data_IF_740228759331
#
_entry.id   IF_740228759331
#
_cell.length_a   1.000
_cell.length_b   1.000
_cell.length_c   1.000
_cell.angle_alpha   90.00
_cell.angle_beta   90.00
_cell.angle_gamma   90.00
#
_symmetry.space_group_name_H-M   'P 1'
#
loop_
_entity.id
_entity.type
_entity.pdbx_description
1 polymer ?
#
# COMPACT_ATOMS: atom_id res chain seq x y z
N UNK A 1 -14.20 1.14 21.49
CA UNK A 1 -15.32 0.36 20.36
C UNK A 1 -15.17 1.10 19.15
N UNK A 2 -14.47 2.05 18.86
CA UNK A 2 -14.78 3.32 18.11
C UNK A 2 -13.16 3.05 16.92
N UNK A 3 -12.36 3.08 17.33
CA UNK A 3 -10.83 2.67 16.88
C UNK A 3 -11.29 1.58 15.82
N UNK A 4 -12.18 0.37 15.49
CA UNK A 4 -12.55 -0.48 14.76
C UNK A 4 -13.15 -0.07 13.92
N UNK A 5 -14.13 0.74 13.92
CA UNK A 5 -14.66 1.39 12.64
C UNK A 5 -14.15 1.73 11.93
N UNK A 6 -12.95 2.55 11.49
CA UNK A 6 -12.05 3.01 10.38
C UNK A 6 -11.57 2.26 9.98
N UNK A 7 -10.91 1.79 10.77
CA UNK A 7 -9.75 0.01 10.41
C UNK A 7 -10.52 -0.43 9.51
N UNK A 8 -11.64 -1.10 10.19
CA UNK A 8 -12.80 -2.10 9.43
C UNK A 8 -13.77 -1.38 8.03
N UNK A 9 -13.76 -0.02 8.18
CA UNK A 9 -14.41 0.18 6.91
C UNK A 9 -12.84 0.25 5.26
N UNK A 10 -12.01 0.54 6.18
CA UNK A 10 -10.43 -0.06 5.53
C UNK A 10 -10.48 -1.07 4.50
N UNK A 11 -10.48 -1.90 5.62
CA UNK A 11 -10.17 -3.58 5.31
C UNK A 11 -11.45 -4.12 4.79
N UNK A 12 -12.59 -3.69 4.96
CA UNK A 12 -14.09 -4.07 4.46
C UNK A 12 -13.42 -3.86 3.05
N UNK A 13 -13.26 -2.26 2.63
CA UNK A 13 -13.05 -2.26 1.27
C UNK A 13 -11.79 -2.33 0.40
N UNK A 14 -11.10 -2.97 1.27
CA UNK A 14 -9.61 -3.75 0.89
C UNK A 14 -9.96 -5.12 0.36
N UNK A 15 -10.90 -5.83 1.42
CA UNK A 15 -11.66 -6.92 1.18
C UNK A 15 -12.42 -7.12 -0.19
N UNK A 16 -13.22 -6.15 -0.79
CA UNK A 16 -13.94 -5.45 -1.80
C UNK A 16 -13.37 -5.56 -3.06
N UNK A 17 -12.04 -4.69 -2.81
CA UNK A 17 -11.44 -4.51 -3.70
C UNK A 17 -10.64 -6.59 -4.35
N UNK A 18 -10.49 -7.21 -3.32
CA UNK A 18 -9.77 -8.38 -3.39
C UNK A 18 -10.54 -9.54 -4.30
N UNK A 19 -11.89 -9.29 -3.25
CA UNK A 19 -13.38 -10.27 -4.01
C UNK A 19 -13.59 -9.48 -5.56
N UNK A 20 -12.83 -8.58 -6.10
CA UNK A 20 -13.61 -8.07 -7.16
C UNK A 20 -12.31 -8.14 -8.20
N UNK A 21 -10.50 -8.47 -7.74
CA UNK A 21 -9.71 -8.83 -8.66
C UNK A 21 -10.29 -10.34 -8.77
N UNK A 22 -10.47 -11.14 -7.35
CA UNK A 22 -10.41 -12.37 -8.07
C UNK A 22 -11.72 -13.25 -8.47
N UNK A 23 -12.58 -12.12 -8.44
CA UNK A 23 -14.50 -13.06 -9.12
C UNK A 23 -13.79 -12.15 -10.89
N UNK A 24 -13.14 -11.23 -11.42
CA UNK A 24 -12.89 -11.07 -12.12
C UNK A 24 -12.31 -12.27 -13.12
N UNK A 25 -11.18 -12.73 -12.60
CA UNK A 25 -10.31 -13.66 -13.33
C UNK A 25 -10.59 -14.59 -13.17
N UNK A 26 -11.85 -15.14 -12.65
CA UNK A 26 -12.57 -16.47 -12.98
C UNK A 26 -13.89 -16.61 -13.97
N UNK A 27 -14.31 -15.14 -14.76
CA UNK A 27 -15.23 -14.98 -15.30
C UNK A 27 -14.53 -14.79 -17.21
N UNK A 28 -13.31 -15.56 -17.10
CA UNK A 28 -12.29 -15.07 -18.56
C UNK A 28 -12.69 -16.06 -19.53
N UNK A 29 -13.99 -16.85 -19.67
CA UNK A 29 -14.10 -17.67 -20.82
C UNK A 29 -14.29 -17.03 -22.29
N UNK A 30 -14.47 -16.08 -22.20
CA UNK A 30 -14.82 -15.06 -23.64
C UNK A 30 -13.53 -14.87 -24.07
N UNK A 31 -14.01 -15.07 -25.82
CA UNK A 31 -12.59 -14.72 -26.50
C UNK A 31 -12.56 -12.77 -27.23
N UNK A 32 -13.61 -12.12 -26.55
CA UNK A 32 -14.51 -10.70 -26.91
C UNK A 32 -12.82 -9.89 -25.90
N UNK A 33 -12.34 -9.00 -26.73
CA UNK A 33 -11.86 -7.90 -26.61
C UNK A 33 -12.77 -6.98 -26.03
N UNK A 34 -12.57 -6.43 -24.66
CA UNK A 34 -13.50 -5.23 -24.34
C UNK A 34 -12.85 -5.06 -22.66
N UNK A 35 -13.27 -4.00 -22.22
CA UNK A 35 -12.84 -2.68 -21.44
C UNK A 35 -13.66 -2.74 -19.72
N UNK A 36 -13.13 -3.07 -19.10
CA UNK A 36 -14.58 -3.11 -17.74
C UNK A 36 -13.70 -2.47 -16.94
N UNK A 37 -14.53 -1.53 -16.65
CA UNK A 37 -13.99 -0.45 -15.26
C UNK A 37 -15.19 -0.53 -14.09
N UNK A 38 -14.45 -0.09 -12.85
CA UNK A 38 -14.77 0.88 -11.70
C UNK A 38 -14.49 1.83 -10.94
N UNK A 39 -15.31 1.70 -10.19
CA UNK A 39 -15.31 3.29 -9.53
C UNK A 39 -15.55 3.21 -8.52
N UNK A 40 -14.76 3.56 -7.19
CA UNK A 40 -15.47 3.30 -5.85
C UNK A 40 -15.08 4.83 -4.84
N UNK A 41 -15.88 5.44 -4.66
CA UNK A 41 -15.56 7.00 -3.96
C UNK A 41 -16.48 6.79 -2.07
N UNK A 42 -15.75 7.14 -1.52
CA UNK A 42 -15.81 7.22 -0.07
C UNK A 42 -15.73 8.23 0.42
N UNK A 43 -16.61 8.85 1.65
CA UNK A 43 -16.66 9.91 2.32
C UNK A 43 -16.94 9.58 3.73
N UNK A 44 -15.82 10.23 4.39
CA UNK A 44 -16.38 9.34 6.23
C UNK A 44 -16.06 11.01 6.67
N UNK A 45 -16.96 11.11 8.29
CA UNK A 45 -17.05 11.69 9.32
C UNK A 45 -16.59 11.17 10.35
N UNK A 46 -16.08 11.12 11.44
CA UNK A 46 -15.63 10.76 12.47
C UNK A 46 -16.01 12.20 13.73
N UNK A 47 -16.20 11.68 14.66
CA UNK A 47 -16.40 12.59 16.19
C UNK A 47 -16.27 12.06 16.94
N UNK A 48 -14.90 12.00 17.81
CA UNK A 48 -15.52 11.44 19.43
C UNK A 48 -15.39 12.50 19.96
N UNK A 49 -16.62 12.70 21.36
CA UNK A 49 -15.99 13.77 22.08
C UNK A 49 -16.54 13.06 23.40
N UNK A 50 -15.82 13.11 24.70
CA UNK A 50 -15.75 12.31 25.53
C UNK A 50 -16.24 13.84 26.48
N UNK A 51 -17.08 13.28 27.64
CA UNK A 51 -17.25 14.56 28.63
C UNK A 51 -17.49 13.91 29.89
N UNK A 52 -16.45 14.38 30.75
CA UNK A 52 -16.54 13.36 32.21
C UNK A 52 -15.68 12.22 32.20
N UNK A 53 -15.14 11.87 31.24
CA UNK A 53 -14.13 10.17 30.93
C UNK A 53 -13.41 10.40 31.82
N UNK A 54 -13.59 9.38 32.65
CA UNK A 54 -12.35 8.54 33.83
C UNK A 54 -11.43 8.05 33.10
N UNK A 55 -11.70 6.85 31.94
CA UNK A 55 -10.52 5.62 31.75
C UNK A 55 -9.87 6.61 30.80
N UNK A 56 -9.90 7.43 30.78
CA UNK A 56 -8.68 8.18 29.43
C UNK A 56 -9.28 8.23 28.10
N UNK A 57 -8.42 8.47 26.83
CA UNK A 57 -9.33 9.13 25.67
C UNK A 57 -8.77 10.00 25.29
N UNK A 58 -9.69 10.89 24.00
CA UNK A 58 -8.94 12.22 23.66
C UNK A 58 -10.22 12.69 22.81
N UNK A 59 -10.65 13.76 22.66
CA UNK A 59 -11.76 14.30 21.55
C UNK A 59 -11.23 14.24 20.23
N UNK A 60 -11.73 14.24 19.67
CA UNK A 60 -10.98 13.87 18.06
C UNK A 60 -12.27 13.83 16.66
N UNK A 61 -11.71 14.51 15.88
CA UNK A 61 -13.17 15.17 14.36
C UNK A 61 -12.13 14.34 13.50
N UNK A 62 -12.43 13.72 12.55
CA UNK A 62 -11.78 13.49 11.48
C UNK A 62 -12.52 13.31 10.30
N UNK A 63 -12.11 13.97 9.06
CA UNK A 63 -12.83 13.93 7.94
C UNK A 63 -11.59 12.87 6.77
N UNK A 64 -12.10 12.14 6.19
CA UNK A 64 -11.29 11.30 4.84
C UNK A 64 -12.30 11.19 3.82
N UNK A 65 -11.29 11.20 2.54
CA UNK A 65 -12.04 10.36 1.32
C UNK A 65 -11.05 9.82 0.20
N UNK A 66 -11.68 8.99 -0.02
CA UNK A 66 -11.14 7.85 -0.93
C UNK A 66 -11.52 7.61 -2.18
N UNK A 67 -10.62 7.39 -3.24
CA UNK A 67 -11.37 7.26 -4.63
C UNK A 67 -10.56 6.07 -5.20
N UNK A 68 -11.12 5.09 -5.87
CA UNK A 68 -10.30 4.20 -5.95
C UNK A 68 -10.81 3.50 -7.45
N UNK A 69 -10.62 3.24 -8.54
CA UNK A 69 -10.87 3.19 -10.07
C UNK A 69 -9.93 2.28 -10.54
N UNK A 70 -10.73 1.38 -10.85
CA UNK A 70 -9.73 0.22 -11.86
C UNK A 70 -10.26 0.12 -13.08
N UNK A 71 -9.27 -0.21 -14.45
CA UNK A 71 -9.78 -0.26 -15.35
C UNK A 71 -8.96 -1.34 -15.98
N UNK A 72 -9.36 -2.33 -16.29
CA UNK A 72 -8.87 -3.66 -16.90
C UNK A 72 -9.59 -3.92 -18.87
N UNK A 73 -8.45 -4.40 -19.06
CA UNK A 73 -8.69 -4.78 -20.86
C UNK A 73 -7.94 -6.09 -20.66
N UNK A 74 -8.92 -6.72 -21.58
CA UNK A 74 -7.99 -8.11 -22.00
C UNK A 74 -9.23 -8.01 -23.52
N UNK A 75 -7.95 -9.08 -24.26
CA UNK A 75 -7.85 -9.46 -25.58
C UNK A 75 -7.46 -10.71 -25.32
N UNK A 76 -8.01 -11.75 -26.17
CA UNK A 76 -7.10 -12.63 -26.36
C UNK A 76 -6.86 -13.47 -25.18
N UNK A 77 -5.51 -13.78 -25.08
CA UNK A 77 -4.60 -14.03 -24.12
C UNK A 77 -3.60 -12.72 -23.51
N UNK A 78 -4.03 -11.03 -23.46
CA UNK A 78 -3.62 -10.56 -22.98
C UNK A 78 -4.59 -9.76 -22.12
N UNK A 79 -4.03 -9.65 -20.74
CA UNK A 79 -5.03 -8.64 -19.98
C UNK A 79 -4.04 -7.79 -19.47
N UNK A 80 -4.14 -6.29 -19.18
CA UNK A 80 -4.05 -5.08 -18.66
C UNK A 80 -5.10 -4.90 -17.61
N UNK A 81 -4.25 -4.75 -16.55
CA UNK A 81 -5.40 -4.42 -15.26
C UNK A 81 -4.54 -2.91 -14.78
N UNK A 82 -5.59 -1.57 -14.48
CA UNK A 82 -4.65 -0.85 -13.77
C UNK A 82 -5.61 -0.40 -12.46
N UNK A 83 -4.90 -0.09 -11.77
CA UNK A 83 -5.33 0.63 -10.20
C UNK A 83 -4.94 1.57 -10.30
N UNK A 84 -6.14 2.85 -9.62
CA UNK A 84 -5.94 4.29 -9.51
C UNK A 84 -6.37 3.97 -7.93
N UNK A 85 -5.81 4.73 -6.68
CA UNK A 85 -6.00 4.74 -5.52
C UNK A 85 -5.85 5.95 -5.06
N UNK A 86 -6.86 7.03 -4.72
CA UNK A 86 -6.69 8.22 -3.94
C UNK A 86 -7.49 7.97 -2.83
N UNK A 87 -5.99 8.85 -1.60
CA UNK A 87 -6.91 9.18 -0.51
C UNK A 87 -6.40 9.83 0.31
N UNK A 88 -7.36 10.79 1.03
CA UNK A 88 -6.62 12.16 1.83
C UNK A 88 -7.74 12.10 3.21
N UNK A 89 -6.98 11.95 4.25
CA UNK A 89 -7.90 12.68 5.30
C UNK A 89 -7.14 13.39 6.47
N UNK A 90 -7.43 14.41 7.69
CA UNK A 90 -7.14 14.86 7.92
C UNK A 90 -7.82 14.76 9.58
N UNK A 91 -7.28 14.98 10.89
CA UNK A 91 -7.72 14.78 12.06
C UNK A 91 -7.86 15.77 12.59
N UNK A 92 -8.13 16.23 13.80
CA UNK A 92 -8.31 17.59 14.79
C UNK A 92 -8.33 16.80 16.32
N UNK A 93 -7.78 16.40 16.72
CA UNK A 93 -7.44 16.26 17.96
C UNK A 93 -7.46 17.25 19.29
N UNK A 94 -7.99 17.07 20.57
CA UNK A 94 -8.03 18.08 21.60
C UNK A 94 -6.82 18.11 22.39
N UNK A 95 -5.51 17.17 21.41
CA UNK A 95 -4.41 16.77 22.22
C UNK A 95 -3.50 18.64 22.02
N UNK A 96 -3.28 19.23 23.26
CA UNK A 96 -2.99 20.28 22.85
C UNK A 96 -4.09 21.62 22.88
N UNK A 97 -3.84 22.87 23.30
CA UNK A 97 -5.25 24.08 23.30
C UNK A 97 -5.50 24.65 22.01
N UNK A 98 -4.78 24.07 20.85
CA UNK A 98 -5.24 24.80 19.33
C UNK A 98 -6.03 23.75 18.64
N UNK A 99 -6.42 23.16 18.58
CA UNK A 99 -7.54 22.34 17.90
C UNK A 99 -7.25 22.41 16.40
N UNK A 100 -6.13 22.24 15.56
CA UNK A 100 -5.35 22.28 14.33
C UNK A 100 -5.64 20.74 13.66
N UNK A 101 -6.01 21.05 12.28
CA UNK A 101 -6.08 19.89 11.47
C UNK A 101 -4.68 19.16 11.38
N UNK A 102 -4.31 18.09 11.58
CA UNK A 102 -3.09 17.40 10.69
C UNK A 102 -3.34 16.01 9.79
N UNK A 103 -3.07 15.88 9.04
CA UNK A 103 -3.08 14.66 7.98
C UNK A 103 -3.23 13.58 9.06
N UNK A 104 -3.89 12.92 8.56
CA UNK A 104 -3.97 11.32 8.97
C UNK A 104 -4.06 10.51 8.02
N UNK A 105 -4.09 10.63 6.66
CA UNK A 105 -3.99 9.42 5.40
C UNK A 105 -3.75 10.17 4.40
N UNK A 106 -2.60 10.15 3.31
CA UNK A 106 -2.46 10.57 2.40
C UNK A 106 -2.04 9.81 1.49
N UNK A 107 -2.30 9.53 -0.08
CA UNK A 107 -2.19 8.44 -0.61
C UNK A 107 -2.76 8.86 -2.00
N UNK A 108 -1.73 8.49 -2.80
CA UNK A 108 -1.69 8.32 -4.78
C UNK A 108 -0.99 7.24 -5.17
N UNK A 109 -1.70 6.48 -5.41
CA UNK A 109 -1.49 5.16 -5.90
C UNK A 109 -1.73 4.48 -7.45
N UNK A 110 -0.76 4.19 -8.07
CA UNK A 110 -1.08 3.68 -9.44
C UNK A 110 -0.36 2.54 -9.71
N UNK A 111 -1.01 1.36 -9.99
CA UNK A 111 -0.83 0.23 -10.33
C UNK A 111 -1.20 -0.18 -11.86
N UNK A 112 -0.11 -0.07 -12.61
CA UNK A 112 -0.65 -1.32 -14.25
C UNK A 112 0.16 -2.24 -14.17
N UNK A 113 -0.39 -3.57 -14.19
CA UNK A 113 -0.11 -4.88 -14.82
C UNK A 113 -0.67 -5.34 -15.70
N UNK A 114 0.60 -5.72 -16.34
CA UNK A 114 0.08 -6.17 -17.71
C UNK A 114 0.64 -7.99 -17.50
N UNK A 115 -0.51 -9.08 -18.59
CA UNK A 115 -0.19 -10.20 -18.24
C UNK A 115 -0.23 -10.72 -19.13
N UNK A 116 0.14 -11.58 -20.13
CA UNK A 116 0.00 -12.70 -21.05
C UNK A 116 -0.29 -13.94 -20.22
N UNK A 117 -1.42 -14.75 -20.46
CA UNK A 117 -2.18 -16.04 -20.23
C UNK A 117 -1.14 -16.67 -21.22
N UNK A 118 -1.00 -18.19 -20.34
CA UNK A 118 -0.67 -19.23 -20.61
C UNK A 118 -1.22 -20.55 -20.69
N UNK A 119 -1.25 -21.39 -21.47
CA UNK A 119 -2.02 -22.78 -21.10
C UNK A 119 -1.96 -23.51 -19.88
N UNK A 120 -1.01 -22.89 -19.12
CA UNK A 120 0.22 -23.47 -17.65
C UNK A 120 -0.93 -22.72 -16.92
N UNK A 121 -0.69 -23.27 -15.33
CA UNK A 121 -1.19 -22.60 -14.17
C UNK A 121 -0.15 -21.19 -13.76
N UNK A 122 1.37 -21.21 -14.55
CA UNK A 122 2.21 -19.76 -14.67
C UNK A 122 1.62 -18.71 -16.10
N UNK A 123 0.99 -17.33 -15.39
CA UNK A 123 1.11 -16.22 -16.56
C UNK A 123 2.59 -15.40 -16.58
N UNK A 124 2.57 -14.83 -17.65
CA UNK A 124 4.34 -13.56 -17.92
C UNK A 124 3.18 -12.62 -17.40
N UNK A 125 4.07 -12.08 -16.49
CA UNK A 125 3.64 -10.47 -16.07
C UNK A 125 4.61 -9.52 -16.09
N UNK A 126 4.20 -7.84 -16.20
CA UNK A 126 5.28 -7.15 -16.05
C UNK A 126 4.27 -6.25 -15.20
N UNK A 127 4.81 -5.69 -13.94
CA UNK A 127 4.15 -4.84 -13.00
C UNK A 127 4.88 -3.61 -12.69
N UNK A 128 4.00 -2.63 -12.71
CA UNK A 128 4.56 -1.15 -12.69
C UNK A 128 3.41 -1.01 -11.48
N UNK A 129 4.06 -0.46 -10.14
CA UNK A 129 3.50 0.65 -8.93
C UNK A 129 4.28 1.69 -8.69
N UNK A 130 3.40 2.48 -8.59
CA UNK A 130 3.71 3.96 -8.13
C UNK A 130 3.07 4.65 -6.57
N UNK A 131 3.60 4.65 -5.85
CA UNK A 131 3.00 5.38 -4.41
C UNK A 131 3.77 6.33 -4.15
N UNK A 132 2.69 7.59 -3.42
CA UNK A 132 3.32 8.67 -3.29
C UNK A 132 2.27 9.65 -2.66
N UNK A 133 2.44 10.79 -2.27
CA UNK A 133 1.16 11.83 -1.55
C UNK A 133 1.50 12.86 -2.03
N UNK A 134 -0.25 13.57 -1.63
CA UNK A 134 -0.49 15.25 -2.16
C UNK A 134 -0.30 16.58 -1.41
N UNK A 135 0.30 16.13 0.10
CA UNK A 135 0.30 17.47 0.94
C UNK A 135 1.49 17.21 1.91
N UNK A 136 2.17 18.34 2.47
CA UNK A 136 2.94 18.18 3.62
C UNK A 136 2.10 17.41 4.42
N UNK A 137 3.04 16.62 5.48
CA UNK A 137 2.35 16.04 6.59
C UNK A 137 3.47 16.49 7.83
N UNK A 138 2.77 16.60 9.25
CA UNK A 138 3.58 17.47 10.37
C UNK A 138 3.39 16.12 11.22
N UNK A 139 4.13 15.88 12.27
CA UNK A 139 3.93 14.90 13.28
C UNK A 139 3.03 15.53 14.78
N UNK A 140 3.29 16.82 14.78
CA UNK A 140 2.62 17.54 15.67
C UNK A 140 2.17 19.36 15.31
N UNK A 141 1.54 20.64 16.00
CA UNK A 141 1.06 21.55 16.16
C UNK A 141 2.32 22.68 16.25
N UNK A 142 3.36 21.65 16.55
CA UNK A 142 4.39 22.87 16.68
C UNK A 142 5.29 22.34 15.34
N UNK A 143 5.22 21.28 14.90
CA UNK A 143 5.59 20.87 13.07
C UNK A 143 5.32 21.50 12.63
N UNK A 144 3.83 21.94 12.53
CA UNK A 144 3.30 22.59 11.67
C UNK A 144 3.18 24.01 11.44
N UNK A 145 3.26 24.65 13.05
CA UNK A 145 3.47 26.17 13.24
C UNK A 145 5.21 26.58 13.03
N UNK A 146 6.09 25.87 12.60
CA UNK A 146 7.63 25.99 12.05
C UNK A 146 7.87 25.61 10.68
N UNK A 147 6.33 24.91 10.17
CA UNK A 147 6.96 24.53 8.48
C UNK A 147 7.89 23.25 9.19
N UNK A 148 8.04 22.60 9.61
CA UNK A 148 8.92 20.92 10.49
C UNK A 148 8.02 20.09 9.68
N UNK A 149 8.12 20.00 8.28
CA UNK A 149 7.15 18.49 7.75
C UNK A 149 8.12 17.37 7.71
N UNK A 150 7.36 16.62 7.61
CA UNK A 150 8.53 14.96 7.44
C UNK A 150 8.21 14.28 6.17
N UNK A 151 7.25 15.02 5.30
CA UNK A 151 6.89 14.72 3.85
C UNK A 151 5.92 16.29 3.16
N UNK A 152 6.12 15.68 2.06
CA UNK A 152 5.66 16.75 1.28
C UNK A 152 4.94 15.98 -0.34
N UNK A 153 4.27 16.87 -0.80
CA UNK A 153 3.80 16.50 -2.22
C UNK A 153 5.24 16.00 -3.07
N UNK A 154 4.23 14.92 -3.52
CA UNK A 154 5.87 13.63 -4.60
C UNK A 154 7.08 13.83 -3.80
N UNK A 155 7.19 13.91 -1.68
CA UNK A 155 8.15 13.17 -1.44
C UNK A 155 7.56 12.74 0.03
N UNK A 156 8.23 11.48 0.06
CA UNK A 156 8.82 10.59 -1.18
C UNK A 156 7.72 9.97 -1.98
N UNK A 157 8.27 9.56 -3.22
CA UNK A 157 8.00 8.97 -3.96
C UNK A 157 8.45 7.72 -4.19
N UNK A 158 7.89 5.99 -4.42
CA UNK A 158 8.18 4.89 -4.20
C UNK A 158 7.67 4.09 -5.40
N UNK A 159 8.58 4.19 -6.64
CA UNK A 159 8.25 3.11 -7.34
C UNK A 159 8.94 1.89 -7.54
N UNK A 160 7.97 1.18 -8.44
CA UNK A 160 8.21 -0.72 -8.26
C UNK A 160 8.08 -0.82 -10.02
N UNK A 161 8.70 -1.83 -9.97
CA UNK A 161 9.21 -2.63 -11.22
C UNK A 161 9.58 -3.65 -11.56
N UNK A 162 8.43 -4.87 -11.87
CA UNK A 162 9.27 -5.70 -11.65
C UNK A 162 8.37 -7.11 -12.74
N UNK A 163 9.47 -7.75 -13.35
CA UNK A 163 9.20 -8.77 -14.22
C UNK A 163 9.21 -10.09 -13.88
N UNK A 164 7.95 -10.84 -13.95
CA UNK A 164 7.82 -12.35 -13.24
C UNK A 164 6.93 -13.07 -13.26
N UNK A 165 5.74 -13.90 -12.81
CA UNK A 165 5.03 -14.83 -13.04
C UNK A 165 3.97 -14.55 -12.41
N UNK A 166 2.35 -14.71 -12.76
CA UNK A 166 1.26 -14.50 -11.97
C UNK A 166 1.35 -16.29 -11.87
N UNK A 167 0.66 -16.52 -10.98
CA UNK A 167 0.28 -18.20 -10.56
C UNK A 167 -1.03 -18.04 -9.67
N UNK A 168 -1.90 -18.98 -10.55
CA UNK A 168 -3.42 -19.12 -10.75
C UNK A 168 -3.65 -20.61 -11.00
N UNK A 169 -2.92 -20.69 -9.37
CA UNK A 169 -3.36 -22.83 -8.72
C UNK A 169 -4.88 -23.03 -8.70
N UNK A 170 -5.71 -22.06 -8.13
CA UNK A 170 -7.19 -21.95 -7.81
C UNK A 170 -7.72 -21.21 -7.22
N UNK A 171 -9.20 -20.99 -6.79
CA UNK A 171 -9.74 -19.60 -6.56
C UNK A 171 -9.09 -19.30 -5.01
N UNK A 172 -8.62 -19.56 -4.41
CA UNK A 172 -7.82 -19.36 -2.81
C UNK A 172 -6.80 -19.11 -2.94
N UNK A 173 -5.35 -19.02 -4.13
CA UNK A 173 -4.22 -18.94 -4.09
C UNK A 173 -4.06 -18.22 -5.35
N UNK A 174 -3.57 -16.74 -4.96
CA UNK A 174 -2.77 -16.22 -6.29
C UNK A 174 -1.13 -16.15 -5.52
N UNK A 175 -0.19 -16.06 -6.98
CA UNK A 175 0.78 -15.38 -6.62
C UNK A 175 1.44 -14.37 -7.39
N UNK A 176 1.85 -13.42 -7.16
CA UNK A 176 2.56 -12.80 -7.77
C UNK A 176 4.76 -12.85 -7.57
N UNK A 177 5.50 -13.64 -8.70
CA UNK A 177 6.85 -13.76 -8.19
C UNK A 177 7.32 -12.94 -9.05
N UNK A 178 8.28 -12.43 -8.80
CA UNK A 178 9.27 -11.47 -9.67
C UNK A 178 10.77 -11.52 -9.10
N UNK A 179 10.83 -12.45 -10.20
CA UNK A 179 13.21 -12.62 -9.65
C UNK A 179 13.62 -11.59 -9.98
N UNK A 180 13.22 -10.16 -10.85
CA UNK A 180 14.12 -9.14 -11.44
C UNK A 180 12.94 -8.03 -10.94
N UNK A 181 13.54 -7.04 -10.11
CA UNK A 181 12.33 -6.59 -9.19
C UNK A 181 12.96 -4.94 -8.96
N UNK A 182 12.57 -4.15 -9.65
CA UNK A 182 13.23 -2.18 -9.36
C UNK A 182 12.89 -1.81 -8.44
N UNK A 183 12.49 -1.64 -7.01
CA UNK A 183 12.32 -1.19 -6.31
C UNK A 183 12.97 0.42 -5.98
N UNK A 184 12.81 1.68 -5.95
CA UNK A 184 13.32 3.11 -5.41
C UNK A 184 12.63 3.68 -4.14
N UNK A 185 13.13 4.48 -3.75
CA UNK A 185 13.02 5.90 -3.08
C UNK A 185 13.42 6.85 -3.43
N UNK A 186 12.45 8.29 -3.78
CA UNK A 186 12.86 8.89 -4.24
C UNK A 186 12.13 10.43 -3.45
N UNK A 187 13.29 11.46 -3.39
CA UNK A 187 12.73 12.25 -2.42
C UNK A 187 12.67 13.75 -3.22
N UNK A 188 12.30 14.60 -3.78
CA UNK A 188 12.55 15.63 -4.73
C UNK A 188 12.69 17.03 -3.86
N UNK A 189 12.14 17.22 -3.04
CA UNK A 189 12.10 18.04 -1.71
C UNK A 189 13.40 18.11 -1.12
N UNK A 190 14.24 19.27 -1.62
CA UNK A 190 15.40 19.72 -0.55
C UNK A 190 15.70 20.10 0.51
N UNK A 191 14.37 20.25 1.22
CA UNK A 191 14.28 20.24 2.69
C UNK A 191 15.20 18.99 3.26
N UNK A 192 13.99 17.75 2.82
CA UNK A 192 13.90 16.41 3.33
C UNK A 192 15.43 15.71 2.70
N UNK A 193 15.83 15.81 1.82
CA UNK A 193 17.17 15.66 1.27
C UNK A 193 18.18 15.91 2.32
N UNK A 194 18.04 17.05 2.71
CA UNK A 194 19.58 17.59 3.39
C UNK A 194 19.56 16.88 4.95
N UNK A 195 18.09 17.03 5.37
CA UNK A 195 17.79 15.69 6.69
C UNK A 195 18.36 14.62 6.72
N UNK A 196 18.08 14.29 5.03
CA UNK A 196 18.33 12.66 5.03
C UNK A 196 17.21 11.44 5.83
N UNK A 197 15.98 11.55 5.12
CA UNK A 197 14.66 11.19 5.50
C UNK A 197 14.57 9.52 4.72
N UNK A 198 13.07 9.14 5.03
CA UNK A 198 12.99 7.44 4.44
C UNK A 198 14.11 7.05 4.02
N UNK A 199 15.45 6.30 4.66
CA UNK A 199 16.09 5.74 5.07
C UNK A 199 17.54 6.47 3.77
N UNK A 200 17.05 7.25 3.45
CA UNK A 200 17.80 8.19 2.23
C UNK A 200 19.35 8.86 3.59
N UNK A 201 20.33 9.09 2.77
CA UNK A 201 21.26 9.87 3.34
C UNK A 201 21.40 11.06 3.00
N UNK A 202 22.40 12.40 3.32
CA UNK A 202 22.11 13.54 2.54
C UNK A 202 23.22 13.12 1.52
N UNK A 203 23.80 12.18 1.25
CA UNK A 203 24.83 11.70 0.16
C UNK A 203 24.14 10.96 -1.06
N UNK A 204 23.12 10.43 -0.61
CA UNK A 204 22.45 9.60 -1.91
C UNK A 204 21.82 10.70 -2.87
N UNK A 205 22.01 11.89 -2.72
CA UNK A 205 21.25 13.32 -3.57
C UNK A 205 19.00 13.06 -3.64
N UNK A 206 18.81 12.25 -2.75
CA UNK A 206 17.38 11.89 -3.06
C UNK A 206 16.81 10.67 -3.43
N UNK A 207 17.49 10.15 -3.96
CA UNK A 207 17.47 8.46 -4.45
C UNK A 207 18.27 7.43 -4.47
N UNK A 208 17.59 6.11 -3.92
CA UNK A 208 17.92 5.12 -3.44
C UNK A 208 17.66 4.07 -4.18
N UNK A 209 18.08 3.24 -5.10
CA UNK A 209 17.57 1.91 -5.95
C UNK A 209 18.17 0.80 -5.31
N UNK A 210 17.05 0.01 -4.93
CA UNK A 210 17.10 -1.93 -5.16
C UNK A 210 17.06 -2.43 -6.30
N UNK A 211 17.66 -3.16 -6.14
CA UNK A 211 16.93 -4.81 -7.59
C UNK A 211 16.94 -5.82 -6.65
N UNK A 212 15.98 -6.18 -6.49
CA UNK A 212 16.13 -7.90 -6.06
C UNK A 212 14.66 -8.92 -6.40
N UNK A 213 14.64 -9.44 -5.67
CA UNK A 213 13.16 -10.71 -5.82
C UNK A 213 11.99 -9.96 -5.01
N UNK A 214 10.81 -10.51 -5.34
CA UNK A 214 9.76 -9.59 -5.16
C UNK A 214 8.63 -10.93 -5.14
N UNK A 215 8.16 -10.96 -4.19
CA UNK A 215 7.06 -12.01 -4.09
C UNK A 215 5.45 -11.81 -3.37
N UNK A 216 4.33 -11.80 -3.55
CA UNK A 216 3.09 -11.34 -3.50
C UNK A 216 1.99 -12.18 -3.21
N UNK A 217 1.85 -12.87 -1.88
CA UNK A 217 0.76 -14.14 -2.13
C UNK A 217 -0.54 -13.69 -1.44
N UNK A 218 -1.20 -13.74 -2.09
CA UNK A 218 -2.45 -13.98 -1.85
C UNK A 218 -3.80 -15.08 -1.42
N UNK A 219 -4.00 -14.85 -0.40
CA UNK A 219 -4.52 -16.18 -0.03
C UNK A 219 -5.97 -16.17 0.74
N UNK A 220 -7.25 -16.68 0.20
CA UNK A 220 -8.64 -16.15 0.24
C UNK A 220 -9.32 -17.48 0.97
N UNK A 221 -10.33 -17.47 1.49
CA UNK A 221 -10.98 -18.63 2.13
C UNK A 221 -12.51 -18.21 2.75
N UNK A 222 -13.52 -18.56 1.69
CA UNK A 222 -14.69 -17.93 2.05
C UNK A 222 -15.45 -18.93 3.31
N UNK A 223 -15.04 -19.82 3.78
CA UNK A 223 -15.58 -20.67 4.29
C UNK A 223 -14.90 -21.76 5.27
N UNK A 224 -14.04 -20.51 6.20
CA UNK A 224 -12.94 -21.01 7.00
C UNK A 224 -13.59 -22.54 8.07
N UNK A 225 -12.81 -23.19 8.31
CA UNK A 225 -13.30 -24.57 9.09
C UNK A 225 -15.38 -25.11 9.04
N UNK A 226 -15.33 -25.00 7.68
CA UNK A 226 -17.03 -25.13 6.75
C UNK A 226 -17.72 -24.59 7.61
N UNK A 227 -17.59 -23.07 8.38
CA UNK A 227 -18.37 -22.26 8.65
C UNK A 227 -18.49 -21.22 7.65
N UNK A 228 -19.82 -21.01 7.11
CA UNK A 228 -19.86 -20.09 5.78
C UNK A 228 -19.91 -18.59 6.07
N UNK A 229 -20.03 -18.28 7.27
CA UNK A 229 -19.77 -16.91 7.82
C UNK A 229 -18.47 -16.34 8.12
N UNK A 230 -17.40 -17.63 8.18
CA UNK A 230 -15.93 -17.13 8.20
C UNK A 230 -15.47 -17.03 6.88
N UNK A 231 -15.13 -15.89 6.69
CA UNK A 231 -13.94 -15.40 5.72
C UNK A 231 -12.57 -15.46 6.09
N UNK A 232 -11.47 -15.77 5.65
CA UNK A 232 -10.60 -15.44 5.60
C UNK A 232 -9.66 -15.15 4.73
N UNK A 233 -8.81 -13.81 4.98
CA UNK A 233 -7.72 -13.55 3.84
C UNK A 233 -6.52 -13.07 4.54
N UNK A 234 -5.42 -13.62 3.97
CA UNK A 234 -3.80 -13.04 3.88
C UNK A 234 -3.29 -13.22 2.72
N UNK A 235 -2.76 -11.60 2.87
CA UNK A 235 -1.40 -11.11 2.03
C UNK A 235 -0.10 -11.02 2.84
N UNK A 236 0.64 -11.90 2.22
CA UNK A 236 2.22 -11.77 2.01
C UNK A 236 2.81 -11.14 1.32
N UNK A 237 3.30 -10.13 1.39
CA UNK A 237 4.36 -9.49 0.78
C UNK A 237 5.91 -9.78 0.74
N UNK A 238 6.66 -10.39 0.18
CA UNK A 238 8.35 -10.49 0.41
C UNK A 238 9.33 -9.47 -0.59
N UNK A 239 9.97 -9.02 0.03
CA UNK A 239 10.82 -8.32 -0.78
C UNK A 239 12.48 -8.83 -0.30
N UNK A 240 13.54 -9.20 -1.39
CA UNK A 240 14.97 -8.86 -0.78
C UNK A 240 15.40 -8.32 -2.54
N UNK A 241 16.30 -7.49 -1.10
CA UNK A 241 17.22 -6.92 -2.39
C UNK A 241 18.62 -7.40 -2.58
N UNK A 242 19.32 -7.46 -3.94
CA UNK A 242 19.99 -7.92 -4.35
C UNK A 242 21.32 -6.95 -3.82
N UNK A 243 21.21 -5.92 -4.17
CA UNK A 243 22.22 -4.83 -4.14
C UNK A 243 22.72 -4.69 -2.80
N UNK A 244 24.46 -4.11 -2.09
CA UNK A 244 24.22 -4.07 -1.30
C UNK A 244 24.14 -2.84 -0.91
N UNK A 245 23.39 -3.13 0.58
CA UNK A 245 22.10 -2.17 1.27
C UNK A 245 22.77 -1.34 2.14
N UNK A 246 24.01 -1.46 3.29
CA UNK A 246 24.52 -0.42 3.50
C UNK A 246 26.07 0.29 3.49
N UNK A 247 26.58 1.35 3.42
CA UNK A 247 27.24 1.82 3.40
C UNK A 247 28.02 1.71 4.88
N UNK A 248 29.02 1.54 5.32
CA UNK A 248 29.34 1.65 6.51
C UNK A 248 30.63 2.28 6.62
N UNK A 249 30.98 3.28 7.49
CA UNK A 249 31.75 3.98 7.55
C UNK A 249 33.27 2.86 7.41
N UNK A 250 34.15 3.63 6.69
CA UNK A 250 35.42 2.65 6.89
C UNK A 250 36.13 3.09 8.01
N UNK A 251 36.04 2.68 9.03
CA UNK A 251 37.01 2.83 10.58
C UNK A 251 38.35 3.69 10.39
N UNK A 252 39.03 2.80 9.40
CA UNK A 252 40.80 2.83 9.05
C UNK A 252 40.74 4.43 8.38
N UNK A 253 39.62 4.63 7.40
CA UNK A 253 39.55 5.84 6.64
C UNK A 253 38.62 6.78 6.88
N UNK A 254 38.50 7.76 7.55
CA UNK A 254 37.30 8.92 7.83
C UNK A 254 37.00 9.41 6.16
N UNK A 255 35.59 9.35 5.93
CA UNK A 255 35.30 10.02 5.04
C UNK A 255 35.07 9.16 4.04
N UNK A 256 35.91 7.46 3.83
CA UNK A 256 35.28 6.31 2.78
C UNK A 256 34.12 5.61 3.52
N UNK A 257 33.39 4.94 2.61
CA UNK A 257 32.05 4.16 2.85
C UNK A 257 32.66 2.87 2.11
N UNK A 258 32.36 1.71 3.25
CA UNK A 258 32.78 0.06 2.78
C UNK A 258 30.75 -0.13 2.31
N UNK A 259 31.25 -0.93 1.22
CA UNK A 259 29.89 -1.53 0.89
C UNK A 259 29.35 -2.86 2.15
N UNK A 260 28.51 -2.96 2.34
CA UNK A 260 28.07 -4.07 3.12
C UNK A 260 26.61 -5.23 2.48
N UNK A 261 27.37 -6.20 2.23
CA UNK A 261 25.97 -6.87 1.63
C UNK A 261 25.75 -7.71 2.85
N UNK A 262 24.20 -7.01 3.65
CA UNK A 262 23.95 -7.79 4.75
C UNK A 262 22.12 -8.41 3.35
N UNK A 263 21.95 -9.54 4.00
CA UNK A 263 21.01 -9.78 3.17
C UNK A 263 19.87 -9.94 4.31
N UNK A 264 19.19 -9.22 3.76
CA UNK A 264 17.51 -8.30 4.11
C UNK A 264 16.31 -8.65 3.46
N UNK A 265 15.58 -9.31 4.00
CA UNK A 265 14.07 -9.83 3.69
C UNK A 265 12.86 -8.50 4.43
N UNK A 266 12.63 -8.08 3.42
CA UNK A 266 11.09 -7.10 3.74
C UNK A 266 9.98 -7.99 3.57
N UNK A 267 9.14 -8.10 4.91
CA UNK A 267 8.21 -9.04 5.18
C UNK A 267 7.01 -8.46 5.54
N UNK A 268 5.70 -8.40 4.77
CA UNK A 268 4.96 -7.47 4.93
C UNK A 268 3.50 -8.79 5.13
N UNK A 269 2.70 -9.20 6.14
CA UNK A 269 1.62 -10.25 6.40
C UNK A 269 0.36 -9.32 6.99
N UNK A 270 -0.07 -9.10 6.33
CA UNK A 270 -1.66 -8.87 6.58
C UNK A 270 -2.98 -9.97 6.60
N UNK A 271 -3.40 -10.08 7.75
CA UNK A 271 -4.30 -11.32 7.80
C UNK A 271 -5.87 -10.70 8.01
N UNK A 272 -7.06 -10.72 7.90
CA UNK A 272 -8.28 -10.37 7.80
C UNK A 272 -9.40 -11.48 8.27
N UNK A 273 -9.53 -11.44 9.34
CA UNK A 273 -10.72 -12.52 9.51
C UNK A 273 -12.28 -11.89 9.76
N UNK A 274 -13.17 -12.16 8.72
CA UNK A 274 -14.40 -11.45 8.85
C UNK A 274 -15.10 -12.60 9.67
N UNK A 275 -16.57 -12.51 10.40
CA UNK A 275 -17.53 -13.14 10.79
C UNK A 275 -18.77 -12.37 10.27
N UNK A 276 -19.75 -13.18 9.57
CA UNK A 276 -21.27 -12.23 9.02
C UNK A 276 -21.95 -13.16 10.06
N UNK A 277 -22.39 -12.09 10.99
CA UNK A 277 -23.39 -12.63 11.96
C UNK A 277 -24.85 -12.88 11.75
N UNK A 278 -25.21 -11.75 10.79
CA UNK A 278 -26.65 -12.11 10.16
C UNK A 278 -26.38 -11.24 8.42
N UNK A 279 -27.55 -11.23 7.83
CA UNK A 279 -28.00 -10.42 6.87
C UNK A 279 -28.06 -9.23 7.07
N UNK A 280 -28.43 -8.85 7.96
CA UNK A 280 -28.95 -7.45 8.83
C UNK A 280 -27.83 -6.67 8.90
N UNK A 281 -26.71 -6.97 9.16
CA UNK A 281 -25.27 -6.20 9.95
C UNK A 281 -24.08 -6.63 8.53
#
# INVERSE_FOLDING_TARGET
LIFVSSLSIISQHRQENIDYINKKELELTDDKSYWDNDFVFYTGFNRVQLYNWAAGGLNFMEIHGLADIWLDYRHNKFHWNNFIGLSLGVLKSSYGNSGIWLKNDDRIELTSKFSKRTPHLWDYSFLINFRTQFTKGYYTEFDLENDNYMDNFLSPIYPIAGFGFDYHANNRLTAYVSPITMKSTIVIDDSLKKVGVFGLTPSDDGVRIEAGFYSNLLYTHDSLFGNKNLHLMSDLTLFTNYLPNKRIPDINNPGLYTKNYEFTVDVTLEILATYHINDFF
#
